data_IF_246425800612
#
_entry.id   IF_246425800612
#
_cell.length_a   1.000
_cell.length_b   1.000
_cell.length_c   1.000
_cell.angle_alpha   90.00
_cell.angle_beta   90.00
_cell.angle_gamma   90.00
#
_symmetry.space_group_name_H-M   'P 1'
#
loop_
_entity.id
_entity.type
_entity.pdbx_description
1 polymer ?
#
# COMPACT_ATOMS: atom_id res chain seq x y z
N UNK A 1 11.31 -15.36 -11.67
CA UNK A 1 10.14 -14.32 -11.62
C UNK A 1 9.44 -14.08 -9.83
N UNK A 2 9.38 -12.94 -9.22
CA UNK A 2 9.06 -13.50 -7.49
C UNK A 2 7.70 -13.67 -7.54
N UNK A 3 7.75 -14.87 -6.43
CA UNK A 3 6.37 -15.55 -6.41
C UNK A 3 5.13 -14.63 -5.61
N UNK A 4 5.17 -13.00 -6.10
CA UNK A 4 4.48 -12.33 -4.94
C UNK A 4 3.16 -13.17 -5.46
N UNK A 5 2.80 -13.44 -3.30
CA UNK A 5 1.64 -14.11 -3.21
C UNK A 5 0.62 -12.49 -3.44
N UNK A 6 -0.83 -13.16 -3.98
CA UNK A 6 -1.67 -12.33 -4.10
C UNK A 6 -2.73 -12.46 -2.81
N UNK A 7 -2.31 -11.23 -2.02
CA UNK A 7 -3.23 -11.35 -1.04
C UNK A 7 -4.33 -11.21 -0.64
N UNK A 8 -4.99 -11.21 -1.43
CA UNK A 8 -6.23 -11.27 -2.02
C UNK A 8 -7.09 -12.43 -2.59
N UNK A 9 -6.30 -13.02 -3.02
CA UNK A 9 -6.79 -14.11 -3.89
C UNK A 9 -6.91 -13.93 -5.29
N UNK A 10 -7.06 -14.63 -5.94
CA UNK A 10 -7.29 -14.45 -7.94
C UNK A 10 -8.69 -14.89 -7.52
N UNK A 11 -9.05 -14.07 -8.14
CA UNK A 11 -10.98 -13.52 -8.25
C UNK A 11 -11.15 -14.44 -9.26
N UNK A 12 -12.30 -15.08 -9.11
CA UNK A 12 -13.58 -15.93 -10.64
C UNK A 12 -14.19 -14.86 -10.94
N UNK A 13 -13.80 -14.49 -12.06
CA UNK A 13 -14.43 -13.19 -12.73
C UNK A 13 -15.95 -13.72 -13.47
N UNK A 14 -15.54 -15.10 -14.14
CA UNK A 14 -16.19 -15.56 -14.88
C UNK A 14 -17.86 -16.15 -13.78
N UNK A 15 -17.36 -16.80 -13.04
CA UNK A 15 -18.04 -17.80 -12.10
C UNK A 15 -18.09 -19.09 -12.55
N UNK A 16 -17.30 -19.35 -13.55
CA UNK A 16 -17.30 -20.68 -14.06
C UNK A 16 -16.48 -22.01 -12.56
N UNK A 17 -15.37 -21.69 -11.76
CA UNK A 17 -14.93 -22.29 -11.02
C UNK A 17 -13.54 -22.47 -11.19
N UNK A 18 -13.37 -22.83 -12.67
CA UNK A 18 -11.54 -22.82 -13.06
C UNK A 18 -10.71 -21.65 -12.91
N UNK A 19 -9.55 -21.67 -12.80
CA UNK A 19 -8.36 -20.73 -13.22
C UNK A 19 -8.00 -20.59 -14.73
N UNK A 20 -8.76 -19.24 -14.68
CA UNK A 20 -8.04 -18.63 -15.78
C UNK A 20 -6.83 -18.16 -16.03
N UNK A 21 -6.30 -17.84 -17.16
CA UNK A 21 -4.79 -17.00 -17.24
C UNK A 21 -5.43 -15.12 -17.07
N UNK A 22 -6.52 -14.88 -17.26
CA UNK A 22 -7.30 -13.78 -16.94
C UNK A 22 -7.23 -13.48 -15.44
N UNK A 23 -7.31 -14.58 -14.42
CA UNK A 23 -7.70 -14.54 -13.05
C UNK A 23 -6.22 -14.05 -12.53
N UNK A 24 -5.42 -14.47 -13.04
CA UNK A 24 -3.95 -14.79 -12.68
C UNK A 24 -3.31 -13.76 -12.37
N UNK A 25 -4.04 -12.54 -11.55
CA UNK A 25 -3.36 -10.96 -11.17
C UNK A 25 -1.89 -10.68 -11.43
N UNK A 26 -1.19 -11.97 -10.77
CA UNK A 26 0.09 -11.84 -10.53
C UNK A 26 1.43 -12.53 -11.35
N UNK A 27 0.60 -13.34 -12.39
CA UNK A 27 0.89 -14.06 -13.57
C UNK A 27 2.01 -14.81 -13.09
N UNK A 28 2.02 -15.81 -12.32
CA UNK A 28 2.66 -16.87 -11.97
C UNK A 28 2.92 -18.01 -12.39
N UNK A 29 1.14 -18.21 -12.22
CA UNK A 29 0.54 -19.31 -13.24
C UNK A 29 0.08 -20.49 -12.49
N UNK A 30 -0.22 -19.97 -10.96
CA UNK A 30 -0.40 -20.93 -9.79
C UNK A 30 -1.97 -20.18 -9.09
N UNK A 31 -3.15 -20.62 -8.55
CA UNK A 31 -4.51 -20.14 -7.87
C UNK A 31 -3.60 -20.00 -6.88
N UNK A 32 -3.59 -18.37 -6.47
CA UNK A 32 -3.24 -18.32 -4.83
C UNK A 32 -4.83 -17.80 -3.90
N UNK A 33 -4.97 -18.31 -2.94
CA UNK A 33 -5.96 -18.09 -1.95
C UNK A 33 -6.27 -17.41 -1.24
N UNK A 34 -7.05 -16.45 -0.78
CA UNK A 34 -6.78 -15.19 -0.06
C UNK A 34 -5.89 -15.76 1.16
N UNK A 35 -5.40 -14.73 1.56
CA UNK A 35 -4.81 -14.53 3.11
C UNK A 35 -5.95 -14.91 3.80
N UNK A 36 -6.36 -15.17 4.56
CA UNK A 36 -7.44 -15.58 5.66
C UNK A 36 -6.96 -14.00 6.59
N UNK A 37 -8.32 -13.69 6.80
CA UNK A 37 -8.16 -12.41 7.63
C UNK A 37 -7.71 -12.72 8.88
N UNK A 38 -6.65 -12.64 9.56
CA UNK A 38 -6.58 -13.28 10.81
C UNK A 38 -6.75 -12.27 12.29
N UNK A 39 -7.16 -11.44 11.61
CA UNK A 39 -7.13 -10.20 12.83
C UNK A 39 -7.78 -9.41 12.83
N UNK A 40 -8.96 -8.94 13.59
CA UNK A 40 -9.87 -7.80 13.71
C UNK A 40 -9.52 -6.56 13.27
N UNK A 41 -9.33 -6.11 12.35
CA UNK A 41 -9.43 -4.78 11.69
C UNK A 41 -9.79 -3.61 11.94
N UNK A 42 -9.23 -2.34 12.63
CA UNK A 42 -9.91 -0.97 12.79
C UNK A 42 -10.39 -0.67 11.47
N UNK A 43 -9.42 -0.46 10.36
CA UNK A 43 -9.52 -0.22 9.23
C UNK A 43 -10.30 -1.12 8.60
N UNK A 44 -11.42 -0.63 7.55
CA UNK A 44 -12.30 -1.87 6.96
C UNK A 44 -12.51 -1.29 5.24
N UNK A 45 -11.70 0.13 5.19
CA UNK A 45 -11.92 0.92 3.45
C UNK A 45 -10.70 0.40 2.52
N UNK A 46 -9.78 -0.48 3.02
CA UNK A 46 -9.20 -1.16 2.00
C UNK A 46 -9.01 -2.68 2.29
N UNK A 47 -8.72 -3.77 1.17
CA UNK A 47 -8.82 -4.66 1.63
C UNK A 47 -7.13 -5.17 2.53
N UNK A 48 -7.82 -6.58 3.27
CA UNK A 48 -7.11 -6.44 4.50
C UNK A 48 -5.09 -7.30 4.02
N UNK A 49 -4.53 -6.85 4.68
CA UNK A 49 -3.20 -6.98 4.82
C UNK A 49 -2.68 -6.04 3.64
N UNK A 50 -3.24 -4.97 2.85
CA UNK A 50 -2.76 -4.51 2.06
C UNK A 50 -1.25 -3.31 2.04
N UNK A 51 -0.93 -2.83 1.44
CA UNK A 51 -0.19 -1.55 2.06
C UNK A 51 -0.84 -0.53 2.69
N UNK A 52 -2.68 -0.11 2.25
CA UNK A 52 -3.34 0.80 2.79
C UNK A 52 -3.78 0.34 3.84
N UNK A 53 -4.32 -1.17 3.89
CA UNK A 53 -4.75 -1.90 5.55
C UNK A 53 -3.80 -1.29 6.23
N UNK A 54 -2.40 -1.48 6.09
CA UNK A 54 -1.19 -1.66 7.11
C UNK A 54 -1.02 0.12 7.37
N UNK A 55 -0.61 0.85 6.28
CA UNK A 55 -0.79 1.98 6.25
C UNK A 55 -2.07 2.53 7.93
N UNK A 56 -3.58 1.99 7.59
CA UNK A 56 -4.26 2.54 8.27
C UNK A 56 -4.44 1.94 9.66
N UNK A 57 -4.00 0.81 9.46
CA UNK A 57 -3.27 -0.11 10.97
C UNK A 57 -2.90 0.95 11.81
N UNK A 58 -1.63 1.28 11.18
CA UNK A 58 -0.52 1.91 11.78
C UNK A 58 -0.98 3.83 12.34
N UNK A 59 -1.69 4.60 11.34
CA UNK A 59 -2.33 5.24 11.74
C UNK A 59 -3.28 5.46 13.17
N UNK A 60 -4.23 3.98 12.94
CA UNK A 60 -4.99 3.87 14.06
C UNK A 60 -3.84 3.60 15.37
N UNK A 61 -3.19 3.42 15.52
CA UNK A 61 -2.16 2.65 16.74
C UNK A 61 -1.21 3.80 17.10
N UNK A 62 -1.07 4.68 16.41
CA UNK A 62 0.42 5.91 16.30
C UNK A 62 -0.83 7.20 16.67
N UNK A 63 -1.62 7.57 16.14
CA UNK A 63 -2.51 8.81 16.09
C UNK A 63 -4.03 8.29 16.20
N UNK A 64 -4.07 7.83 17.11
CA UNK A 64 -5.92 7.01 17.63
C UNK A 64 -6.57 8.07 17.39
N UNK A 65 -6.47 9.71 17.61
CA UNK A 65 -7.37 10.30 18.32
C UNK A 65 -6.85 11.75 17.78
N UNK A 66 -7.77 13.18 17.90
CA UNK A 66 -7.25 14.23 16.93
C UNK A 66 -6.41 14.99 18.01
N UNK A 67 -6.25 14.60 19.08
CA UNK A 67 -5.30 14.82 20.20
C UNK A 67 -3.68 14.62 20.16
N UNK A 68 -3.72 13.44 19.35
CA UNK A 68 -2.95 12.46 19.09
C UNK A 68 -2.40 12.87 17.88
N UNK A 69 -3.09 13.38 16.79
CA UNK A 69 -3.15 13.38 15.40
C UNK A 69 -1.25 13.59 15.10
N UNK A 70 -0.50 13.56 13.79
CA UNK A 70 0.42 13.90 13.59
C UNK A 70 0.60 15.39 13.24
N UNK A 71 1.68 16.29 14.59
CA UNK A 71 1.43 17.70 14.44
C UNK A 71 2.77 18.54 14.18
N UNK A 72 3.55 17.45 13.61
CA UNK A 72 5.16 18.11 13.11
C UNK A 72 4.61 19.45 12.35
N UNK A 73 4.81 20.63 12.06
CA UNK A 73 4.90 21.66 11.05
C UNK A 73 5.86 21.32 10.22
N UNK A 74 5.15 21.50 8.72
CA UNK A 74 6.27 21.48 7.77
C UNK A 74 7.41 22.12 7.70
N UNK A 75 8.39 21.52 7.02
CA UNK A 75 9.98 22.35 6.70
C UNK A 75 9.43 23.07 5.35
N UNK A 76 10.10 24.48 5.42
CA UNK A 76 9.85 25.40 4.40
C UNK A 76 10.93 24.66 3.03
N UNK A 77 10.05 24.69 1.94
CA UNK A 77 10.89 24.11 0.82
C UNK A 77 12.44 24.57 0.56
N UNK A 78 12.75 25.61 0.87
CA UNK A 78 13.98 25.89 1.26
C UNK A 78 14.74 25.49 2.39
N UNK A 79 14.22 24.95 3.29
CA UNK A 79 15.12 24.27 4.50
C UNK A 79 14.84 22.61 4.13
N UNK A 80 13.93 21.77 3.54
CA UNK A 80 13.83 20.69 3.62
C UNK A 80 14.66 20.07 2.31
N UNK A 81 15.61 19.41 3.20
CA UNK A 81 16.99 18.95 2.45
C UNK A 81 16.69 17.40 1.91
N UNK A 82 15.71 17.03 2.66
CA UNK A 82 15.27 15.25 2.39
C UNK A 82 14.24 15.28 1.06
N UNK A 83 13.62 16.01 0.57
CA UNK A 83 12.65 16.06 -0.58
C UNK A 83 13.58 16.95 -1.87
N UNK A 84 13.74 16.53 -3.04
CA UNK A 84 14.72 16.91 -3.93
C UNK A 84 13.22 17.96 -4.86
N UNK A 85 13.20 19.22 -4.16
CA UNK A 85 12.09 20.08 -5.26
C UNK A 85 12.89 20.62 -6.38
N UNK A 86 12.70 19.94 -7.82
CA UNK A 86 12.99 20.14 -8.72
C UNK A 86 12.72 21.86 -9.22
N UNK A 87 11.71 22.17 -9.15
CA UNK A 87 10.97 23.36 -9.07
C UNK A 87 11.86 24.62 -7.96
N UNK A 88 12.77 24.16 -6.82
CA UNK A 88 13.03 25.46 -6.44
C UNK A 88 14.42 24.84 -6.41
N UNK A 89 15.11 24.27 -7.05
CA UNK A 89 16.89 24.09 -7.08
C UNK A 89 17.25 25.09 -7.98
N UNK A 90 18.09 25.56 -7.64
CA UNK A 90 19.24 26.24 -8.88
C UNK A 90 20.32 26.18 -8.99
N UNK A 91 20.07 24.77 -8.61
CA UNK A 91 21.87 23.97 -9.20
C UNK A 91 21.56 22.74 -10.02
N UNK A 92 22.35 23.55 -11.35
CA UNK A 92 22.29 22.55 -12.50
C UNK A 92 23.39 21.11 -12.05
N UNK A 93 22.90 20.01 -12.14
CA UNK A 93 23.97 18.72 -12.19
C UNK A 93 24.55 18.85 -13.21
N UNK A 94 26.11 18.84 -13.09
CA UNK A 94 27.10 18.99 -13.80
C UNK A 94 27.22 17.48 -14.02
N UNK A 95 27.13 16.96 -15.69
CA UNK A 95 27.62 16.11 -16.18
C UNK A 95 29.61 15.71 -15.88
#
# INVERSE_FOLDING_TARGET
>A
MVDRIDLLGEPDLDGDGIFDIEEDVNKNGVKDEAIAEPFEGVANFAPFGSEQDALAEYFHQVFPTADRAFDRADTEPEFDERIQNLAFREDTINN
#
